data_IF_977491149893
#
_entry.id   IF_977491149893
#
_cell.length_a   1.000
_cell.length_b   1.000
_cell.length_c   1.000
_cell.angle_alpha   90.00
_cell.angle_beta   90.00
_cell.angle_gamma   90.00
#
_symmetry.space_group_name_H-M   'P 1'
#
loop_
_entity.id
_entity.type
_entity.pdbx_description
1 polymer ?
#
# COMPACT_ATOMS: atom_id res chain seq x y z
N UNK A 1 16.45 14.05 -9.85
CA UNK A 1 15.39 14.18 -10.38
C UNK A 1 14.49 12.99 -9.71
N UNK A 2 13.19 13.49 -9.51
CA UNK A 2 11.86 13.18 -8.80
C UNK A 2 11.30 11.80 -9.21
N UNK A 3 11.67 10.27 -8.20
CA UNK A 3 11.62 9.20 -8.43
C UNK A 3 10.35 8.79 -7.32
N UNK A 4 8.99 7.96 -8.26
CA UNK A 4 8.06 7.61 -7.72
C UNK A 4 8.53 6.07 -7.65
N UNK A 5 7.77 5.15 -6.67
CA UNK A 5 7.87 3.66 -6.94
C UNK A 5 6.37 3.02 -7.09
N UNK A 6 6.11 2.28 -7.83
CA UNK A 6 4.58 2.01 -8.12
C UNK A 6 4.74 0.49 -8.78
N UNK A 7 4.01 -0.33 -7.63
CA UNK A 7 4.13 -1.94 -7.68
C UNK A 7 3.02 -2.32 -7.31
N UNK A 8 2.43 -4.20 -8.48
CA UNK A 8 1.70 -4.49 -8.01
C UNK A 8 2.46 -6.19 -7.43
N UNK A 9 1.83 -6.58 -6.35
CA UNK A 9 1.47 -8.12 -5.74
C UNK A 9 3.33 -8.00 -5.01
N UNK A 10 4.14 -8.31 -5.28
CA UNK A 10 5.92 -8.39 -5.10
C UNK A 10 5.85 -7.28 -5.33
N UNK A 11 5.67 -6.39 -6.14
CA UNK A 11 6.22 -5.27 -6.49
C UNK A 11 5.32 -4.30 -5.65
N UNK A 12 3.94 -4.39 -4.97
CA UNK A 12 3.20 -3.75 -4.64
C UNK A 12 4.10 -3.80 -2.55
N UNK A 13 4.29 -4.68 -2.50
CA UNK A 13 5.20 -5.22 -1.10
C UNK A 13 6.19 -4.61 -1.19
N UNK A 14 7.06 -4.36 -2.73
CA UNK A 14 8.35 -3.89 -2.56
C UNK A 14 7.51 -2.53 -2.34
N UNK A 15 6.85 -1.53 -2.99
CA UNK A 15 6.36 -0.30 -2.76
C UNK A 15 6.17 0.33 -1.33
N UNK A 16 5.83 -0.38 -0.67
CA UNK A 16 5.85 -0.67 0.92
C UNK A 16 7.18 -0.69 1.29
N UNK A 17 8.02 -1.56 1.39
CA UNK A 17 9.42 -1.79 1.62
C UNK A 17 10.29 -0.93 1.91
N UNK A 18 10.87 -0.70 0.39
CA UNK A 18 11.89 -0.22 -0.12
C UNK A 18 11.32 1.28 0.04
N UNK A 19 10.48 2.11 0.03
CA UNK A 19 10.15 3.42 0.37
C UNK A 19 10.14 4.04 2.10
N UNK A 20 9.53 2.77 2.70
CA UNK A 20 9.66 2.70 3.87
C UNK A 20 11.22 3.21 4.83
N UNK A 21 12.18 2.95 4.09
CA UNK A 21 13.56 2.83 4.62
C UNK A 21 14.35 3.65 3.63
N UNK A 22 13.91 4.05 2.34
CA UNK A 22 14.94 4.98 1.35
C UNK A 22 13.80 5.91 1.31
N UNK A 23 14.94 7.17 1.38
CA UNK A 23 14.16 8.65 1.40
C UNK A 23 14.31 9.16 -0.08
N UNK A 24 14.87 9.01 -1.04
CA UNK A 24 14.93 8.41 -2.41
C UNK A 24 13.72 8.62 -3.38
N UNK A 25 12.74 7.85 -2.48
CA UNK A 25 11.47 8.07 -3.49
C UNK A 25 10.92 9.14 -2.64
N UNK A 26 9.95 9.39 -3.66
CA UNK A 26 9.13 10.82 -3.87
C UNK A 26 7.82 10.43 -3.21
N UNK A 27 7.79 9.22 -4.22
CA UNK A 27 5.77 8.91 -3.64
C UNK A 27 6.13 7.67 -3.93
N UNK A 28 4.57 6.42 -3.32
CA UNK A 28 4.78 5.55 -3.34
C UNK A 28 3.25 5.33 -4.08
N UNK A 29 3.11 3.82 -4.40
CA UNK A 29 1.73 3.39 -5.06
C UNK A 29 2.06 1.38 -4.87
N UNK A 30 1.26 1.18 -3.51
CA UNK A 30 1.25 0.10 -3.51
C UNK A 30 -0.28 -0.69 -4.16
N UNK A 31 -0.21 -1.66 -5.46
CA UNK A 31 -0.98 -2.54 -5.79
C UNK A 31 -1.44 -3.96 -5.47
N UNK A 32 -2.50 -4.19 -4.96
CA UNK A 32 -2.49 -5.79 -4.83
C UNK A 32 -1.91 -6.17 -3.89
N UNK A 33 -1.39 -5.78 -2.74
CA UNK A 33 -0.51 -6.39 -1.63
C UNK A 33 -0.90 -5.59 -0.60
N UNK A 34 -1.72 -4.24 -0.36
CA UNK A 34 -2.05 -3.67 0.84
C UNK A 34 -3.26 -4.10 1.65
N UNK A 35 -2.69 -4.73 3.21
CA UNK A 35 -3.76 -4.78 4.11
C UNK A 35 -3.45 -4.92 5.31
N UNK A 36 -3.95 -6.14 6.09
CA UNK A 36 -3.50 -6.29 7.16
C UNK A 36 -2.49 -7.69 7.15
N UNK A 37 -1.52 -7.52 7.72
CA UNK A 37 0.45 -8.16 7.80
C UNK A 37 -0.63 -9.16 8.72
N UNK A 38 -0.95 -8.80 10.08
CA UNK A 38 -1.12 -9.65 11.34
C UNK A 38 -1.85 -10.74 11.01
N UNK A 39 -3.43 -10.40 10.81
CA UNK A 39 -4.56 -11.04 10.09
C UNK A 39 -3.87 -11.92 8.59
N UNK A 40 -3.06 -11.44 7.59
CA UNK A 40 -1.92 -12.51 6.32
C UNK A 40 -1.63 -13.48 7.17
N UNK A 41 -1.24 -13.05 7.67
CA UNK A 41 -0.58 -14.39 8.45
C UNK A 41 -0.44 -15.53 9.82
N UNK A 42 -1.55 -15.30 10.43
CA UNK A 42 -2.21 -16.10 11.65
C UNK A 42 -4.24 -16.47 11.08
N UNK A 43 -4.36 -15.86 10.14
CA UNK A 43 -6.10 -16.38 10.38
C UNK A 43 -6.19 -17.78 9.75
N UNK A 44 -6.75 -18.68 10.47
CA UNK A 44 -6.34 -19.79 9.70
C UNK A 44 -8.43 -19.78 9.41
N UNK A 45 -8.88 -19.13 9.14
CA UNK A 45 -10.15 -19.58 8.34
C UNK A 45 -10.08 -19.00 6.92
N UNK A 46 -9.67 -17.96 6.45
CA UNK A 46 -9.76 -17.08 5.52
C UNK A 46 -8.41 -17.28 4.53
N UNK A 47 -9.06 -18.21 3.37
CA UNK A 47 -8.39 -19.25 2.35
C UNK A 47 -7.02 -18.09 1.76
N UNK A 48 -7.26 -16.99 1.97
CA UNK A 48 -6.03 -16.10 1.48
C UNK A 48 -4.83 -16.07 3.14
N UNK A 49 -5.24 -16.01 3.82
CA UNK A 49 -3.97 -16.17 4.63
C UNK A 49 -2.61 -17.10 4.54
N UNK A 50 -2.11 -16.70 4.56
CA UNK A 50 -0.22 -17.74 4.70
C UNK A 50 -0.44 -18.83 5.28
N UNK A 51 -2.06 -19.34 6.18
CA UNK A 51 -1.62 -20.40 6.70
C UNK A 51 -1.96 -21.26 6.27
N UNK A 52 -3.07 -20.98 4.55
CA UNK A 52 -3.60 -21.76 3.80
C UNK A 52 -2.74 -21.36 2.04
N UNK A 53 -2.20 -21.11 1.99
CA UNK A 53 -1.12 -20.79 1.01
C UNK A 53 0.02 -21.39 0.54
N UNK A 54 0.58 -21.26 -0.29
CA UNK A 54 2.35 -21.84 -0.17
C UNK A 54 3.09 -21.07 -0.71
N UNK A 55 3.04 -19.70 -0.14
CA UNK A 55 4.02 -18.54 -0.08
C UNK A 55 5.34 -18.69 1.59
N UNK A 56 5.41 -19.67 1.70
CA UNK A 56 6.01 -19.96 3.10
C UNK A 56 7.17 -18.87 3.19
N UNK A 57 7.97 -18.39 2.29
CA UNK A 57 9.18 -17.43 2.20
C UNK A 57 8.56 -16.04 2.37
N UNK A 58 7.05 -15.61 2.36
CA UNK A 58 6.10 -14.26 2.97
C UNK A 58 6.10 -13.60 4.04
N UNK A 59 6.15 -14.69 4.92
CA UNK A 59 5.87 -14.23 6.75
C UNK A 59 7.38 -14.22 6.90
N UNK A 60 7.73 -12.28 7.45
CA UNK A 60 9.07 -12.19 7.73
C UNK A 60 9.51 -12.31 9.43
N UNK A 61 10.08 -13.01 9.57
CA UNK A 61 10.44 -13.02 11.28
C UNK A 61 9.83 -11.96 11.85
N UNK A 62 9.33 -12.10 12.89
CA UNK A 62 8.81 -10.95 13.92
C UNK A 62 7.99 -9.96 13.20
N UNK A 63 7.66 -9.84 12.07
CA UNK A 63 7.27 -8.83 11.27
C UNK A 63 5.84 -8.27 11.80
N UNK A 64 5.01 -9.54 12.21
CA UNK A 64 3.26 -9.08 12.57
C UNK A 64 3.34 -8.89 13.84
N UNK A 65 4.10 -8.80 15.02
CA UNK A 65 4.36 -8.30 15.97
C UNK A 65 4.99 -6.76 16.13
N UNK A 66 5.60 -6.38 14.83
CA UNK A 66 6.41 -5.30 14.92
C UNK A 66 5.80 -4.42 14.33
N UNK A 67 5.42 -4.61 12.89
CA UNK A 67 4.62 -3.21 11.82
C UNK A 67 3.73 -4.36 11.61
N UNK A 68 2.46 -3.64 10.87
CA UNK A 68 1.25 -3.87 9.60
C UNK A 68 1.62 -3.08 8.45
N UNK A 69 1.30 -2.98 7.70
CA UNK A 69 1.24 -2.21 6.56
C UNK A 69 0.68 -1.14 6.93
N UNK A 70 0.36 -0.38 7.94
CA UNK A 70 0.02 1.07 7.64
C UNK A 70 0.95 1.59 8.63
N UNK A 71 1.60 0.83 9.92
CA UNK A 71 3.34 1.43 10.50
C UNK A 71 4.20 1.96 9.14
N UNK A 72 4.38 0.62 8.49
CA UNK A 72 4.64 0.88 7.24
C UNK A 72 4.85 2.06 6.58
N UNK A 73 3.30 2.25 6.19
CA UNK A 73 3.23 3.35 5.28
C UNK A 73 3.04 5.09 6.02
N UNK A 74 3.43 4.94 7.82
CA UNK A 74 4.13 5.95 8.65
C UNK A 74 5.37 6.25 8.49
N UNK A 75 5.92 5.72 7.71
CA UNK A 75 7.63 5.55 7.61
C UNK A 75 7.67 6.00 6.40
N UNK A 76 6.87 6.15 5.12
CA UNK A 76 6.56 7.09 4.20
C UNK A 76 6.41 8.72 4.21
N UNK A 77 5.35 8.53 5.21
CA UNK A 77 5.43 9.90 5.79
C UNK A 77 5.81 10.58 5.92
N UNK A 78 6.02 12.04 5.52
CA UNK A 78 4.85 12.86 4.78
C UNK A 78 4.63 12.46 3.43
N UNK A 79 5.49 12.41 2.43
CA UNK A 79 5.23 11.61 1.35
C UNK A 79 4.19 11.55 0.71
N UNK A 80 3.92 11.64 -0.37
CA UNK A 80 2.39 11.17 -0.79
C UNK A 80 2.28 9.62 -0.96
N UNK A 81 1.38 9.02 -0.71
CA UNK A 81 0.95 7.35 -0.70
C UNK A 81 -0.61 6.86 -1.22
N UNK A 82 -0.19 5.79 -2.20
CA UNK A 82 -1.06 5.69 -2.64
C UNK A 82 -1.57 3.91 -2.56
N UNK A 83 -2.48 3.67 -2.39
CA UNK A 83 -3.04 2.19 -2.33
C UNK A 83 -4.13 2.05 -3.90
N UNK A 84 -4.05 0.84 -4.45
CA UNK A 84 -5.29 0.21 -5.10
C UNK A 84 -5.03 -1.06 -5.21
N UNK A 85 -6.54 -0.99 -4.98
CA UNK A 85 -7.10 -2.40 -4.92
C UNK A 85 -8.24 -3.12 -5.63
N UNK A 86 -7.95 -4.35 -6.45
CA UNK A 86 -9.26 -4.88 -7.26
C UNK A 86 -10.20 -5.59 -5.83
N UNK A 87 -11.40 -5.13 -6.38
CA UNK A 87 -12.52 -6.14 -5.33
C UNK A 87 -12.33 -7.71 -5.39
N UNK A 88 -12.42 -7.59 -6.69
CA UNK A 88 -11.93 -9.80 -7.09
C UNK A 88 -10.45 -10.14 -7.07
N UNK A 89 -9.43 -9.50 -5.75
CA UNK A 89 -8.43 -9.58 -5.32
C UNK A 89 -8.22 -10.50 -4.82
N UNK A 90 -7.81 -11.73 -4.94
CA UNK A 90 -7.64 -12.73 -3.94
C UNK A 90 -6.42 -13.15 -3.18
N UNK A 91 -5.61 -12.10 -2.83
CA UNK A 91 -4.75 -11.75 -2.33
C UNK A 91 -4.55 -11.19 -0.80
N UNK A 92 -6.01 -10.18 -0.81
CA UNK A 92 -6.78 -9.84 0.90
C UNK A 92 -7.93 -9.58 0.61
N UNK A 93 -8.72 -9.73 1.46
CA UNK A 93 -10.24 -9.50 1.46
C UNK A 93 -10.18 -7.69 1.75
N UNK A 94 -11.01 -7.38 1.16
CA UNK A 94 -11.31 -5.55 1.12
C UNK A 94 -11.05 -5.06 2.66
N UNK A 95 -11.73 -5.08 3.47
CA UNK A 95 -12.31 -5.47 4.94
C UNK A 95 -10.69 -4.89 5.43
N UNK A 96 -9.73 -5.99 5.00
CA UNK A 96 -8.43 -5.64 5.93
C UNK A 96 -7.33 -4.78 5.29
N UNK A 97 -7.84 -4.45 3.57
CA UNK A 97 -7.35 -3.26 3.26
C UNK A 97 -7.84 -2.14 3.79
N UNK A 98 -8.94 -2.07 3.43
CA UNK A 98 -9.50 -0.97 4.09
C UNK A 98 -9.56 -0.60 5.77
N UNK A 99 -8.90 -1.30 6.38
CA UNK A 99 -9.04 -1.30 8.07
C UNK A 99 -7.83 -0.55 8.21
N UNK A 100 -6.30 -0.87 7.49
CA UNK A 100 -5.29 -0.75 7.79
C UNK A 100 -5.20 0.35 6.72
N UNK A 101 -5.99 0.99 5.78
CA UNK A 101 -5.65 1.83 4.99
C UNK A 101 -6.30 3.32 5.70
N UNK A 102 -7.26 2.69 6.60
CA UNK A 102 -7.90 3.73 7.74
C UNK A 102 -7.07 4.14 8.56
N UNK A 103 -6.06 3.87 9.08
CA UNK A 103 -5.20 4.28 9.29
C UNK A 103 -4.50 5.71 9.41
N UNK A 104 -3.81 4.97 8.23
CA UNK A 104 -2.65 5.86 6.99
C UNK A 104 -3.80 7.17 6.90
N UNK A 105 -5.14 7.07 6.10
CA UNK A 105 -5.74 8.13 6.25
C UNK A 105 -5.69 9.14 7.52
N UNK A 106 -5.99 8.27 8.56
CA UNK A 106 -6.14 9.32 10.11
C UNK A 106 -4.59 10.17 10.34
N UNK A 107 -3.75 8.97 9.85
CA UNK A 107 -2.69 9.83 10.46
C UNK A 107 -2.45 11.38 9.38
N UNK A 108 -2.55 10.64 7.79
CA UNK A 108 -2.11 12.09 6.81
C UNK A 108 -3.12 13.04 7.37
N UNK A 109 -4.66 12.92 7.74
CA UNK A 109 -5.68 13.66 8.22
C UNK A 109 -4.79 14.75 9.11
N UNK A 110 -4.66 14.19 10.43
CA UNK A 110 -4.00 15.27 11.67
C UNK A 110 -3.31 15.89 11.24
N UNK A 111 -2.34 15.51 9.99
CA UNK A 111 -1.46 16.57 9.45
C UNK A 111 -1.63 17.59 8.52
N UNK A 112 -3.20 17.97 8.41
CA UNK A 112 -3.46 18.36 7.12
C UNK A 112 -3.00 18.36 5.74
N UNK A 113 -2.25 16.68 5.71
CA UNK A 113 -1.84 16.04 4.52
C UNK A 113 -2.46 15.13 3.59
N UNK A 114 -4.45 15.48 3.90
CA UNK A 114 -5.16 14.64 2.43
C UNK A 114 -5.22 14.32 1.60
N UNK A 115 -4.82 15.24 1.14
CA UNK A 115 -3.86 15.10 -0.35
C UNK A 115 -2.62 14.25 -0.71
N UNK A 116 -2.23 14.01 0.21
CA UNK A 116 -0.91 12.96 0.02
C UNK A 116 -1.37 11.47 0.39
N UNK A 117 -2.58 11.38 0.67
CA UNK A 117 -2.84 10.05 0.39
C UNK A 117 -4.23 10.00 -0.09
N UNK A 118 -4.39 8.57 -0.78
CA UNK A 118 -5.39 7.77 -1.27
C UNK A 118 -5.48 6.50 -1.34
N UNK A 119 -6.95 5.67 -1.45
CA UNK A 119 -7.05 4.58 -2.23
C UNK A 119 -7.97 4.05 -3.28
N UNK A 120 -7.76 3.76 -4.20
CA UNK A 120 -8.48 3.41 -5.37
C UNK A 120 -9.43 1.54 -5.41
N UNK A 121 -10.42 1.48 -4.75
CA UNK A 121 -11.17 0.37 -5.14
C UNK A 121 -11.30 -0.12 -6.78
N UNK A 122 -11.58 -1.00 -6.97
CA UNK A 122 -12.14 -0.90 -8.36
C UNK A 122 -12.79 -2.56 -8.58
N UNK A 123 -13.42 -2.47 -9.42
CA UNK A 123 -14.04 -4.07 -10.05
C UNK A 123 -12.91 -4.55 -10.80
N UNK A 124 -12.41 -5.29 -10.28
CA UNK A 124 -11.61 -6.14 -11.31
C UNK A 124 -10.60 -7.15 -10.15
N UNK A 125 -9.24 -8.31 -10.77
CA UNK A 125 -8.80 -8.77 -9.58
C UNK A 125 -7.80 -8.52 -9.45
N UNK A 126 -6.71 -9.64 -9.82
CA UNK A 126 -5.14 -8.91 -9.18
C UNK A 126 -4.48 -8.07 -10.11
N UNK A 127 -4.77 -7.05 -10.25
CA UNK A 127 -3.88 -6.67 -11.61
C UNK A 127 -3.88 -4.95 -11.09
N UNK A 128 -2.85 -4.08 -12.27
CA UNK A 128 -3.04 -2.55 -12.09
C UNK A 128 -4.23 -1.78 -13.11
N UNK A 129 -5.10 -1.29 -12.14
CA UNK A 129 -6.11 -0.15 -12.94
C UNK A 129 -5.83 1.27 -13.66
N UNK A 130 -4.54 1.20 -12.69
CA UNK A 130 -3.71 2.36 -13.69
C UNK A 130 -4.80 3.80 -14.22
N UNK A 131 -5.84 4.10 -13.07
CA UNK A 131 -6.68 4.92 -13.92
C UNK A 131 -6.48 6.34 -12.47
N UNK A 132 -6.54 5.66 -11.25
CA UNK A 132 -6.60 6.95 -10.13
C UNK A 132 -5.06 6.83 -10.02
N UNK A 133 -4.09 6.33 -10.51
CA UNK A 133 -2.71 5.93 -10.54
C UNK A 133 -1.98 6.93 -10.67
N UNK A 134 -2.49 6.70 -12.16
CA UNK A 134 -1.82 8.16 -13.35
C UNK A 134 -2.33 9.40 -12.69
N UNK A 135 -3.51 9.52 -12.20
CA UNK A 135 -3.85 11.29 -11.76
C UNK A 135 -3.21 11.64 -10.38
N UNK A 136 -2.88 10.45 -9.85
CA UNK A 136 -2.02 10.35 -8.17
C UNK A 136 -0.74 11.16 -8.44
N UNK A 137 -0.18 10.12 -9.90
CA UNK A 137 1.30 10.86 -10.24
C UNK A 137 1.20 11.71 -11.03
N UNK A 138 0.66 12.18 -11.67
CA UNK A 138 0.22 13.64 -12.32
C UNK A 138 0.05 15.01 -11.55
N UNK A 139 -1.18 14.76 -10.46
CA UNK A 139 -0.85 15.61 -9.03
C UNK A 139 0.37 15.79 -8.32
N UNK A 140 1.47 14.85 -8.34
CA UNK A 140 2.47 14.70 -7.33
C UNK A 140 3.88 15.09 -7.99
N UNK A 141 3.93 14.53 -9.07
CA UNK A 141 4.99 14.78 -9.93
C UNK A 141 5.56 15.70 -10.95
N UNK A 142 4.00 16.21 -11.64
CA UNK A 142 3.43 17.43 -12.58
C UNK A 142 3.68 18.63 -11.81
N UNK A 143 4.49 19.12 -11.07
CA UNK A 143 4.31 20.58 -10.14
C UNK A 143 4.75 21.37 -11.40
N UNK A 144 3.19 22.41 -11.48
CA UNK A 144 3.89 23.87 -12.71
C UNK A 144 5.77 24.05 -12.14
N UNK A 145 6.68 24.60 -13.15
CA UNK A 145 8.14 24.93 -13.17
C UNK A 145 7.78 26.31 -12.25
N UNK A 146 8.21 26.28 -11.11
CA UNK A 146 8.43 27.70 -10.13
C UNK A 146 9.03 28.22 -10.88
N UNK A 147 8.35 29.66 -11.28
CA UNK A 147 8.66 30.70 -11.73
C UNK A 147 9.55 31.50 -10.63
#
# INVERSE_FOLDING_TARGET
GRIAFYGLSYGGETAMRVPSVLEGYCLSICSGDFGDWTRKVVDTHNKVSFMNTLEWEMPYFNMGSTFSYAEMAYLIFPRPFMVERGHDDLVQPDEWVAYEYGKVKYLYDKFNLEDNTTIEFFNGGHSMRNEGTFKFLHKHLDRPERK
#
